data_IF_185310270271
#
_entry.id   IF_185310270271
#
_cell.length_a   1.000
_cell.length_b   1.000
_cell.length_c   1.000
_cell.angle_alpha   90.00
_cell.angle_beta   90.00
_cell.angle_gamma   90.00
#
_symmetry.space_group_name_H-M   'P 1'
#
loop_
_entity.id
_entity.type
_entity.pdbx_description
1 polymer ?
#
# COMPACT_ATOMS: atom_id res chain seq x y z
N UNK A 1 34.33 80.14 -42.31
CA UNK A 1 34.60 79.09 -41.26
C UNK A 1 33.59 78.11 -41.77
N UNK A 2 33.96 76.56 -42.26
CA UNK A 2 32.92 75.91 -42.86
C UNK A 2 33.28 74.89 -41.72
N UNK A 3 31.97 74.70 -40.65
CA UNK A 3 32.04 73.62 -39.75
C UNK A 3 31.54 72.17 -40.18
N UNK A 4 32.43 71.28 -40.46
CA UNK A 4 31.99 69.97 -40.59
C UNK A 4 31.41 69.06 -39.40
N UNK A 5 30.57 68.82 -39.64
CA UNK A 5 29.93 67.44 -38.56
C UNK A 5 30.26 66.44 -38.87
N UNK A 6 31.10 65.42 -38.30
CA UNK A 6 31.45 64.16 -38.64
C UNK A 6 30.16 63.20 -37.62
N UNK A 7 29.96 62.33 -38.94
CA UNK A 7 28.74 61.39 -38.62
C UNK A 7 29.13 60.50 -37.47
N UNK A 8 27.72 60.36 -36.29
CA UNK A 8 27.84 59.55 -35.20
C UNK A 8 27.18 58.42 -35.08
N UNK A 9 27.60 57.71 -36.68
CA UNK A 9 26.68 56.73 -36.59
C UNK A 9 27.21 55.01 -36.50
N UNK A 10 28.46 54.98 -36.01
CA UNK A 10 29.12 53.49 -35.98
C UNK A 10 28.94 53.31 -34.26
N UNK A 11 28.48 53.88 -33.36
CA UNK A 11 28.51 53.73 -31.33
C UNK A 11 27.00 53.06 -31.34
N UNK A 12 26.68 53.32 -31.92
CA UNK A 12 25.29 52.51 -32.16
C UNK A 12 24.74 51.48 -32.22
N UNK A 13 25.76 50.76 -32.74
CA UNK A 13 25.24 49.14 -32.76
C UNK A 13 26.27 48.30 -32.30
N UNK A 14 27.42 49.10 -31.54
CA UNK A 14 28.08 48.37 -30.56
C UNK A 14 27.51 48.46 -29.38
N UNK A 15 26.88 49.85 -28.71
CA UNK A 15 26.32 49.29 -27.43
C UNK A 15 25.16 48.76 -27.18
N UNK A 16 24.21 48.47 -28.54
CA UNK A 16 23.65 47.33 -28.59
C UNK A 16 23.64 46.23 -28.74
N UNK A 17 25.13 45.81 -29.00
CA UNK A 17 25.30 44.51 -29.00
C UNK A 17 25.81 44.07 -27.65
N UNK A 18 26.50 44.94 -27.17
CA UNK A 18 27.10 44.65 -25.52
C UNK A 18 25.92 44.74 -24.58
N UNK A 19 24.67 45.35 -24.45
CA UNK A 19 23.90 45.16 -24.36
C UNK A 19 22.87 43.85 -23.82
N UNK A 20 22.92 43.05 -25.33
CA UNK A 20 22.35 41.75 -25.95
C UNK A 20 23.25 40.62 -25.16
N UNK A 21 24.73 40.77 -24.66
CA UNK A 21 24.98 39.81 -23.97
C UNK A 21 24.91 40.27 -22.50
N UNK A 22 24.48 41.06 -21.79
CA UNK A 22 24.30 41.12 -20.68
C UNK A 22 23.43 40.42 -19.98
N UNK A 23 22.13 40.13 -20.82
CA UNK A 23 21.04 39.65 -20.79
C UNK A 23 20.94 37.94 -20.11
N UNK A 24 22.15 37.72 -20.80
CA UNK A 24 22.27 35.90 -20.13
C UNK A 24 22.10 35.42 -18.69
N UNK A 25 22.12 36.50 -17.60
CA UNK A 25 22.05 36.07 -16.52
C UNK A 25 20.68 36.32 -16.09
N UNK A 26 19.86 34.92 -16.82
CA UNK A 26 18.54 34.23 -16.21
C UNK A 26 18.98 34.35 -14.82
N UNK A 27 18.47 34.61 -13.44
CA UNK A 27 18.49 34.00 -12.62
C UNK A 27 17.07 33.10 -12.47
N UNK A 28 17.98 31.33 -12.00
CA UNK A 28 17.90 30.50 -11.87
C UNK A 28 16.76 30.35 -11.22
N UNK A 29 15.21 30.53 -10.84
CA UNK A 29 14.46 30.15 -9.88
C UNK A 29 14.62 28.54 -9.81
N UNK A 30 15.80 28.32 -8.74
CA UNK A 30 15.54 27.14 -8.54
C UNK A 30 14.80 26.53 -7.45
N UNK A 31 13.37 27.15 -8.00
CA UNK A 31 12.11 26.57 -7.96
C UNK A 31 12.46 24.98 -7.88
N UNK A 32 13.14 24.23 -6.63
CA UNK A 32 12.98 23.20 -6.76
C UNK A 32 11.25 22.53 -6.64
N UNK A 33 11.48 21.76 -8.23
CA UNK A 33 10.35 21.53 -8.86
C UNK A 33 9.12 21.25 -7.00
N UNK A 34 8.02 21.48 -6.99
CA UNK A 34 7.33 21.64 -5.70
C UNK A 34 6.53 19.89 -5.88
N UNK A 35 7.44 18.83 -6.22
CA UNK A 35 7.41 17.28 -5.85
C UNK A 35 8.31 17.07 -4.28
N UNK A 36 8.24 16.94 -3.72
CA UNK A 36 8.80 16.60 -2.51
C UNK A 36 10.35 15.32 -2.39
N UNK A 37 11.31 15.44 -1.77
CA UNK A 37 12.08 14.45 -2.47
C UNK A 37 11.92 12.80 -1.76
N UNK A 38 11.27 13.31 -0.33
CA UNK A 38 11.24 11.83 -0.09
C UNK A 38 10.08 11.22 -0.29
N UNK A 39 10.18 9.88 -0.45
CA UNK A 39 8.83 8.54 -1.30
C UNK A 39 7.66 8.61 -0.10
N UNK A 40 7.81 8.89 1.27
CA UNK A 40 7.03 9.41 1.85
C UNK A 40 5.53 10.50 1.71
N UNK A 41 6.09 11.51 2.05
CA UNK A 41 5.67 12.89 1.40
C UNK A 41 5.31 12.98 0.29
N UNK A 42 5.89 12.32 -0.87
CA UNK A 42 5.09 12.14 -2.27
C UNK A 42 4.32 10.82 -2.26
N UNK A 43 4.36 10.30 -1.85
CA UNK A 43 3.34 8.99 -2.24
C UNK A 43 2.84 8.49 -0.42
N UNK A 44 1.89 9.83 0.09
CA UNK A 44 1.78 9.04 1.53
C UNK A 44 0.89 8.51 1.77
N UNK A 45 1.04 7.25 2.55
CA UNK A 45 -0.08 5.78 3.15
C UNK A 45 -1.49 6.61 4.13
N UNK A 46 -2.13 6.46 3.41
CA UNK A 46 -3.72 6.84 4.25
C UNK A 46 -4.30 5.78 4.94
N UNK A 47 -4.87 6.22 6.06
CA UNK A 47 -6.14 5.56 6.49
C UNK A 47 -7.38 5.63 5.27
N UNK A 48 -8.47 4.75 4.96
CA UNK A 48 -9.73 5.18 4.42
C UNK A 48 -10.70 3.63 4.93
N UNK A 49 -11.99 4.24 5.05
CA UNK A 49 -12.74 2.73 4.93
C UNK A 49 -13.09 2.82 3.59
N UNK A 50 -13.24 0.99 3.44
CA UNK A 50 -13.13 0.37 2.16
C UNK A 50 -13.70 -0.69 2.25
N UNK A 51 -14.20 -1.33 1.55
CA UNK A 51 -15.02 -2.55 1.38
C UNK A 51 -13.64 -4.09 1.55
N UNK A 52 -13.99 -4.99 1.83
CA UNK A 52 -13.33 -6.30 1.90
C UNK A 52 -14.28 -7.25 1.43
N UNK A 53 -13.48 -7.69 0.52
CA UNK A 53 -14.46 -9.18 -0.30
C UNK A 53 -13.78 -10.11 -0.61
N UNK A 54 -14.56 -10.98 -0.35
CA UNK A 54 -13.88 -12.18 -0.61
C UNK A 54 -15.02 -13.07 -1.50
N UNK A 55 -14.60 -13.62 -2.56
CA UNK A 55 -15.62 -14.34 -3.78
C UNK A 55 -15.40 -15.91 -3.36
N UNK A 56 -16.80 -16.75 -3.29
CA UNK A 56 -16.94 -18.00 -2.97
C UNK A 56 -17.56 -18.84 -4.07
N UNK A 57 -17.21 -19.52 -5.00
CA UNK A 57 -17.61 -20.26 -5.93
C UNK A 57 -18.78 -21.17 -5.95
N UNK A 58 -19.56 -21.27 -6.13
CA UNK A 58 -20.78 -22.27 -5.90
C UNK A 58 -20.02 -23.97 -6.48
N UNK A 59 -20.23 -24.68 -5.51
CA UNK A 59 -19.71 -26.15 -5.71
C UNK A 59 -21.02 -26.78 -6.58
N UNK A 60 -20.80 -27.96 -6.37
CA UNK A 60 -22.18 -29.38 -6.90
C UNK A 60 -22.76 -28.90 -6.04
N UNK A 61 -24.48 -29.31 -6.06
CA UNK A 61 -25.64 -29.66 -5.42
C UNK A 61 -24.93 -30.58 -4.34
N UNK A 62 -25.61 -30.41 -3.02
CA UNK A 62 -25.29 -31.84 -2.19
C UNK A 62 -23.74 -31.55 -1.66
N UNK A 63 -22.85 -31.22 -2.22
CA UNK A 63 -21.98 -31.05 -1.83
C UNK A 63 -22.17 -29.71 -0.94
N UNK A 64 -20.81 -29.89 0.07
CA UNK A 64 -20.94 -28.56 1.26
C UNK A 64 -19.77 -27.88 0.62
N UNK A 65 -19.51 -26.32 1.02
CA UNK A 65 -18.54 -25.72 0.85
C UNK A 65 -17.04 -26.69 0.90
N UNK A 66 -16.22 -26.59 -0.52
CA UNK A 66 -15.14 -26.84 -0.37
C UNK A 66 -13.94 -26.68 0.46
N UNK A 67 -13.38 -27.43 1.21
CA UNK A 67 -12.90 -27.64 2.37
C UNK A 67 -11.46 -25.69 2.53
N UNK A 68 -10.84 -25.84 0.72
CA UNK A 68 -10.46 -24.82 1.07
C UNK A 68 -11.04 -23.64 1.01
N UNK A 69 -12.26 -23.47 0.08
CA UNK A 69 -13.07 -22.20 0.51
C UNK A 69 -13.62 -22.16 1.63
N UNK A 70 -13.87 -22.98 2.70
CA UNK A 70 -14.14 -23.13 3.65
C UNK A 70 -13.27 -22.55 4.86
N UNK A 71 -11.95 -22.84 4.81
CA UNK A 71 -10.51 -22.29 5.20
C UNK A 71 -10.48 -20.82 5.11
N UNK A 72 -10.67 -20.46 4.03
CA UNK A 72 -11.01 -18.83 3.38
C UNK A 72 -11.89 -17.92 4.08
N UNK A 73 -13.17 -18.79 4.18
CA UNK A 73 -14.22 -18.36 4.35
C UNK A 73 -14.09 -18.09 6.57
N UNK A 74 -13.27 -19.23 6.95
CA UNK A 74 -13.26 -18.87 8.04
C UNK A 74 -12.03 -18.16 8.77
N UNK A 75 -11.16 -17.75 7.65
CA UNK A 75 -9.98 -16.46 7.69
C UNK A 75 -10.68 -15.23 7.48
N UNK A 76 -11.37 -15.43 6.68
CA UNK A 76 -12.35 -13.82 6.42
C UNK A 76 -13.10 -13.82 7.85
N UNK A 77 -13.92 -14.09 8.62
CA UNK A 77 -14.94 -14.49 9.44
C UNK A 77 -13.92 -13.93 10.60
N UNK A 78 -12.92 -14.27 10.68
CA UNK A 78 -11.78 -13.92 12.01
C UNK A 78 -11.58 -12.87 11.77
N UNK A 79 -11.59 -12.26 10.10
CA UNK A 79 -11.03 -10.94 10.38
C UNK A 79 -11.92 -10.13 10.07
N UNK A 80 -13.05 -10.11 9.77
CA UNK A 80 -14.15 -9.50 10.32
C UNK A 80 -14.40 -9.27 11.32
N UNK A 81 -13.73 -10.11 12.47
CA UNK A 81 -14.16 -10.12 13.89
C UNK A 81 -13.40 -9.03 14.39
N UNK A 82 -12.22 -8.97 14.08
CA UNK A 82 -11.13 -7.94 14.57
C UNK A 82 -11.02 -6.47 14.11
N UNK A 83 -11.41 -6.69 12.56
CA UNK A 83 -11.39 -5.18 12.25
C UNK A 83 -12.81 -5.20 11.32
N UNK A 84 -13.65 -5.40 11.54
CA UNK A 84 -14.76 -4.94 9.98
C UNK A 84 -15.48 -4.25 10.77
N UNK A 85 -16.23 -3.35 10.13
CA UNK A 85 -17.38 -1.92 10.37
C UNK A 85 -18.67 -2.48 10.05
N UNK A 86 -19.63 -1.89 11.06
CA UNK A 86 -20.69 -2.96 10.34
C UNK A 86 -21.20 -4.29 10.49
N UNK A 87 -22.68 -4.44 8.73
CA UNK A 87 -22.55 -5.49 8.67
C UNK A 87 -21.57 -6.33 7.89
N UNK A 88 -21.73 -7.96 7.91
CA UNK A 88 -21.12 -8.61 6.82
C UNK A 88 -22.36 -8.91 5.64
N UNK A 89 -21.96 -8.80 4.52
CA UNK A 89 -22.96 -8.89 3.29
C UNK A 89 -22.54 -10.28 2.79
N UNK A 90 -23.60 -11.12 2.32
CA UNK A 90 -23.56 -11.82 1.27
C UNK A 90 -24.46 -11.74 0.02
N UNK A 91 -23.84 -11.51 -0.94
CA UNK A 91 -24.43 -11.37 -2.18
C UNK A 91 -24.51 -12.69 -3.11
N UNK A 92 -25.41 -13.13 -3.36
CA UNK A 92 -25.49 -14.08 -4.00
C UNK A 92 -26.40 -14.24 -5.38
N UNK A 93 -25.94 -14.80 -6.27
CA UNK A 93 -26.39 -15.12 -7.68
C UNK A 93 -27.43 -15.25 -7.82
N UNK A 94 -28.81 -14.90 -8.44
CA UNK A 94 -29.91 -16.07 -8.93
C UNK A 94 -29.55 -15.70 -10.70
N UNK A 95 -30.62 -16.80 -11.17
CA UNK A 95 -30.65 -17.37 -12.26
C UNK A 95 -29.63 -17.85 -12.90
N UNK A 96 -29.43 -18.44 -12.01
CA UNK A 96 -27.99 -19.65 -12.59
C UNK A 96 -28.62 -21.06 -13.04
N UNK A 97 -29.61 -21.49 -12.66
CA UNK A 97 -30.10 -22.36 -12.76
C UNK A 97 -29.61 -23.62 -12.12
N UNK A 98 -28.76 -22.92 -11.00
CA UNK A 98 -27.69 -23.80 -9.47
C UNK A 98 -28.66 -23.70 -8.71
N UNK A 99 -29.66 -22.88 -8.14
CA UNK A 99 -30.50 -22.14 -6.73
C UNK A 99 -30.18 -23.58 -6.01
N UNK A 100 -29.85 -24.84 -6.31
CA UNK A 100 -29.58 -25.71 -4.82
C UNK A 100 -28.21 -25.82 -4.65
N UNK A 101 -27.51 -25.60 -5.51
CA UNK A 101 -25.95 -25.60 -5.27
C UNK A 101 -25.52 -24.12 -4.52
N UNK A 102 -26.13 -23.33 -5.03
CA UNK A 102 -25.67 -21.55 -4.33
C UNK A 102 -26.56 -21.88 -2.96
N UNK A 103 -27.65 -22.17 -2.71
CA UNK A 103 -28.24 -22.65 -1.29
C UNK A 103 -27.26 -23.50 0.13
N UNK A 104 -26.53 -24.82 -0.79
CA UNK A 104 -26.12 -25.52 0.02
C UNK A 104 -24.80 -24.95 0.12
N UNK A 105 -24.31 -23.92 -0.73
CA UNK A 105 -22.81 -22.79 -0.59
C UNK A 105 -22.90 -21.73 0.66
N UNK A 106 -24.10 -21.23 0.41
CA UNK A 106 -24.40 -20.45 1.26
C UNK A 106 -24.83 -21.12 2.81
N UNK A 107 -25.34 -22.10 3.13
CA UNK A 107 -25.08 -22.71 4.41
C UNK A 107 -23.89 -23.35 4.62
N UNK A 108 -22.92 -23.54 3.83
CA UNK A 108 -21.55 -23.97 4.14
C UNK A 108 -20.52 -22.48 4.62
N UNK A 109 -20.75 -21.70 4.10
CA UNK A 109 -20.20 -20.32 4.37
C UNK A 109 -20.91 -19.60 5.47
N UNK A 110 -22.16 -20.23 5.79
CA UNK A 110 -23.05 -19.78 7.46
C UNK A 110 -22.33 -20.32 8.26
N UNK A 111 -22.06 -22.18 8.49
CA UNK A 111 -21.17 -22.51 9.03
C UNK A 111 -19.45 -22.47 9.31
N UNK A 112 -19.27 -21.54 8.50
CA UNK A 112 -17.87 -21.64 7.95
C UNK A 112 -17.56 -20.30 9.32
N UNK A 113 -18.42 -19.29 9.04
CA UNK A 113 -18.74 -18.01 9.80
C UNK A 113 -18.97 -18.39 10.57
N UNK A 114 -20.00 -19.29 11.40
CA UNK A 114 -19.57 -19.51 12.67
C UNK A 114 -18.78 -20.13 13.34
N UNK A 115 -17.99 -20.48 12.71
CA UNK A 115 -16.65 -21.31 13.41
C UNK A 115 -15.95 -20.78 13.52
N UNK A 116 -15.86 -19.46 12.98
CA UNK A 116 -14.72 -18.35 13.16
C UNK A 116 -15.68 -17.37 14.58
N UNK A 117 -17.02 -17.76 14.86
CA UNK A 117 -16.89 -17.23 15.84
C UNK A 117 -18.68 -15.42 15.67
N UNK A 118 -18.50 -16.00 14.50
CA UNK A 118 -19.35 -14.14 13.75
C UNK A 118 -20.90 -14.83 14.14
N UNK A 119 -21.70 -13.73 14.97
CA UNK A 119 -22.71 -13.70 14.95
C UNK A 119 -23.29 -14.18 13.85
N UNK A 120 -24.76 -14.87 13.83
CA UNK A 120 -25.34 -14.89 12.92
C UNK A 120 -26.87 -13.71 12.32
N UNK A 121 -26.54 -12.99 12.96
CA UNK A 121 -27.37 -11.36 12.69
C UNK A 121 -26.53 -10.50 12.23
N UNK A 122 -24.76 -10.77 12.30
CA UNK A 122 -24.01 -9.76 11.51
C UNK A 122 -24.03 -10.21 10.39
N UNK A 123 -24.35 -11.68 8.92
CA UNK A 123 -24.51 -11.45 7.97
C UNK A 123 -26.07 -10.84 7.60
N UNK A 124 -25.97 -10.56 6.20
CA UNK A 124 -27.26 -10.29 5.60
C UNK A 124 -26.92 -10.62 4.23
N UNK A 125 -27.84 -11.15 3.95
CA UNK A 125 -27.85 -11.67 2.69
C UNK A 125 -28.90 -10.95 1.78
N UNK A 126 -27.95 -10.62 0.34
CA UNK A 126 -28.67 -10.30 -0.66
C UNK A 126 -28.60 -10.87 -2.10
N UNK A 127 -29.24 -10.09 -2.73
CA UNK A 127 -29.37 -10.89 -4.22
C UNK A 127 -28.87 -10.37 -5.62
N UNK A 128 -28.09 -11.01 -6.38
CA UNK A 128 -28.37 -10.21 -7.75
C UNK A 128 -28.26 -11.10 -9.17
N UNK A 129 -29.00 -10.32 -10.06
CA UNK A 129 -28.66 -11.13 -11.14
C UNK A 129 -27.28 -11.22 -11.65
N UNK A 130 -26.92 -12.23 -12.36
CA UNK A 130 -26.08 -12.89 -13.38
C UNK A 130 -26.68 -11.99 -14.45
N UNK A 131 -25.00 -11.59 -14.97
CA UNK A 131 -25.64 -10.94 -16.77
C UNK A 131 -24.82 -11.94 -17.69
N UNK A 132 -24.14 -12.97 -17.35
CA UNK A 132 -23.76 -14.25 -18.69
C UNK A 132 -23.57 -15.05 -17.40
N UNK A 133 -24.40 -16.08 -17.62
CA UNK A 133 -24.92 -17.91 -17.22
C UNK A 133 -23.44 -18.27 -17.88
N UNK A 134 -22.85 -18.21 -18.23
CA UNK A 134 -21.27 -18.75 -18.98
C UNK A 134 -19.91 -18.40 -18.14
N UNK A 135 -19.88 -17.45 -17.05
CA UNK A 135 -19.28 -17.15 -16.24
C UNK A 135 -19.72 -17.68 -14.68
N UNK A 136 -18.59 -18.02 -14.16
CA UNK A 136 -18.47 -18.22 -12.96
C UNK A 136 -19.45 -17.23 -11.77
N UNK A 137 -20.69 -17.85 -11.37
CA UNK A 137 -20.97 -16.76 -10.21
C UNK A 137 -20.75 -17.31 -9.01
N UNK A 138 -20.02 -16.07 -8.09
CA UNK A 138 -19.82 -16.66 -6.47
C UNK A 138 -20.75 -15.93 -5.68
N UNK A 139 -21.19 -16.52 -4.31
CA UNK A 139 -21.19 -15.86 -3.81
C UNK A 139 -20.00 -14.72 -3.41
N UNK A 140 -20.37 -13.91 -3.03
CA UNK A 140 -19.57 -12.34 -2.71
C UNK A 140 -19.60 -12.07 -1.85
N UNK A 141 -18.62 -12.25 -0.24
CA UNK A 141 -18.69 -11.56 0.86
C UNK A 141 -17.98 -10.12 0.93
N UNK A 142 -18.66 -9.02 1.92
CA UNK A 142 -18.69 -8.00 1.66
C UNK A 142 -18.60 -7.51 3.27
N UNK A 143 -17.56 -6.86 3.35
CA UNK A 143 -17.65 -6.10 4.72
C UNK A 143 -16.81 -5.18 4.76
N UNK A 144 -17.22 -3.43 5.65
CA UNK A 144 -16.33 -2.14 5.45
C UNK A 144 -15.20 -2.59 6.43
N UNK A 145 -13.54 -2.29 6.21
CA UNK A 145 -12.85 -2.25 7.22
C UNK A 145 -12.04 -0.94 7.04
N UNK A 146 -11.63 -0.37 7.87
CA UNK A 146 -10.30 0.15 7.76
C UNK A 146 -8.86 -0.37 6.94
N UNK A 147 -8.80 0.40 5.73
CA UNK A 147 -7.39 0.07 5.23
C UNK A 147 -6.59 0.86 5.05
N UNK A 148 -5.32 0.77 4.72
CA UNK A 148 -3.99 0.96 4.43
C UNK A 148 -3.72 1.23 2.74
N UNK A 149 -3.72 2.33 2.15
CA UNK A 149 -3.37 2.81 0.81
C UNK A 149 -2.95 3.99 0.52
N UNK A 150 -2.49 4.18 -0.88
CA UNK A 150 -2.09 5.36 -1.32
C UNK A 150 -3.33 5.84 -1.51
N UNK A 151 -3.31 7.53 -1.82
CA UNK A 151 -4.37 8.71 -2.16
C UNK A 151 -4.53 8.70 -3.63
N UNK A 152 -3.56 7.84 -4.25
CA UNK A 152 -4.13 7.77 -6.17
C UNK A 152 -3.48 6.50 -6.51
N UNK A 153 -3.44 6.07 -7.11
CA UNK A 153 -2.48 5.20 -8.36
C UNK A 153 -1.22 5.43 -8.71
N UNK A 154 -0.49 4.27 -8.97
CA UNK A 154 0.79 3.75 -8.90
C UNK A 154 0.97 4.39 -10.99
N UNK A 155 1.75 4.63 -11.42
CA UNK A 155 1.94 4.54 -13.08
C UNK A 155 1.82 5.89 -13.17
N UNK A 156 1.97 6.97 -12.89
CA UNK A 156 1.89 8.28 -12.77
C UNK A 156 2.90 9.02 -13.29
N UNK A 157 3.00 9.02 -14.99
CA UNK A 157 4.28 9.75 -15.24
C UNK A 157 4.24 11.55 -16.08
N UNK A 158 4.37 12.32 -14.90
CA UNK A 158 3.69 13.28 -15.27
C UNK A 158 5.25 14.26 -16.20
N UNK A 159 5.86 13.86 -15.78
CA UNK A 159 6.99 14.05 -16.51
C UNK A 159 7.86 12.95 -17.36
N UNK A 160 8.94 13.32 -18.65
CA UNK A 160 9.53 12.19 -19.25
C UNK A 160 10.57 11.93 -18.45
N UNK A 161 10.76 10.55 -18.36
CA UNK A 161 12.47 10.05 -17.82
C UNK A 161 13.20 10.53 -18.49
N UNK A 162 13.36 10.90 -19.93
CA UNK A 162 14.51 10.82 -21.03
C UNK A 162 14.72 12.09 -20.60
N UNK A 163 15.82 12.87 -21.23
CA UNK A 163 16.64 14.18 -21.46
C UNK A 163 15.17 15.24 -22.13
N UNK A 164 13.99 15.59 -21.42
CA UNK A 164 12.89 16.19 -21.97
C UNK A 164 13.50 17.55 -21.76
N UNK A 165 13.76 18.05 -20.68
CA UNK A 165 13.78 19.49 -20.27
C UNK A 165 15.40 19.61 -19.06
N UNK A 166 16.21 20.28 -19.77
CA UNK A 166 17.44 20.68 -18.86
C UNK A 166 17.21 20.93 -17.61
N UNK A 167 16.13 21.65 -17.61
CA UNK A 167 15.52 22.28 -16.18
C UNK A 167 15.01 21.10 -15.24
N UNK A 168 14.80 19.85 -15.41
CA UNK A 168 13.81 18.81 -15.05
C UNK A 168 15.34 17.83 -14.96
N UNK A 169 15.97 17.72 -15.46
CA UNK A 169 16.68 16.34 -15.90
C UNK A 169 18.41 16.68 -15.60
N UNK A 170 18.81 18.02 -15.20
CA UNK A 170 20.01 18.20 -14.92
C UNK A 170 20.13 18.23 -13.51
N UNK A 171 18.82 18.04 -12.61
CA UNK A 171 18.42 18.36 -11.40
C UNK A 171 19.11 17.57 -10.40
N UNK A 172 19.27 16.17 -10.69
CA UNK A 172 19.52 14.77 -10.15
C UNK A 172 18.07 14.40 -9.09
N UNK A 173 17.17 14.81 -9.36
CA UNK A 173 15.84 14.57 -8.13
C UNK A 173 15.35 13.67 -8.62
N UNK A 174 14.33 12.69 -7.83
CA UNK A 174 13.86 11.73 -7.92
C UNK A 174 12.54 11.63 -8.97
N UNK A 175 12.18 10.63 -10.07
CA UNK A 175 11.00 11.22 -10.67
C UNK A 175 9.84 11.28 -9.78
N UNK A 176 8.53 11.55 -10.44
CA UNK A 176 7.10 11.32 -9.47
C UNK A 176 7.03 10.03 -8.89
N UNK A 177 6.92 9.39 -9.76
CA UNK A 177 6.58 7.52 -9.50
C UNK A 177 7.97 6.89 -8.54
N UNK A 178 8.72 7.23 -8.36
CA UNK A 178 9.78 6.80 -7.69
C UNK A 178 9.23 6.04 -6.46
N UNK A 179 9.53 4.85 -6.02
CA UNK A 179 8.79 4.84 -4.88
C UNK A 179 7.85 4.59 -4.68
N UNK A 180 6.31 4.97 -5.62
CA UNK A 180 4.92 4.65 -5.24
C UNK A 180 4.48 3.03 -5.25
N UNK A 181 5.02 2.65 -5.71
CA UNK A 181 5.30 0.63 -6.15
C UNK A 181 5.34 0.31 -4.95
N UNK A 182 6.59 0.50 -3.81
CA UNK A 182 6.96 -0.03 -2.67
C UNK A 182 6.00 0.52 -1.59
N UNK A 183 5.80 2.08 -1.81
CA UNK A 183 4.59 2.46 -0.53
C UNK A 183 3.27 1.72 -0.82
N UNK A 184 2.90 1.49 -1.96
CA UNK A 184 1.48 0.67 -2.40
C UNK A 184 1.69 -1.01 -1.82
N UNK A 185 3.08 -1.70 -2.02
CA UNK A 185 3.03 -3.02 -1.47
C UNK A 185 3.25 -2.95 -0.47
N UNK A 186 3.89 -1.73 0.69
CA UNK A 186 3.94 -2.01 1.95
C UNK A 186 2.34 -1.78 2.23
N UNK A 187 1.70 -0.74 2.24
CA UNK A 187 0.32 -0.13 2.45
C UNK A 187 -0.20 -1.61 2.39
N UNK A 188 -0.51 -2.39 1.39
CA UNK A 188 -1.07 -3.38 1.40
C UNK A 188 -0.48 -4.83 2.04
N UNK A 189 0.36 -4.81 2.58
CA UNK A 189 1.16 -5.72 3.90
C UNK A 189 0.28 -5.54 4.94
N UNK A 190 0.04 -4.36 5.80
CA UNK A 190 -0.16 -4.11 6.32
C UNK A 190 -1.64 -4.65 7.08
N UNK A 191 -1.13 -5.52 8.58
CA UNK A 191 -2.15 -6.28 8.86
C UNK A 191 -3.71 -5.24 9.77
N UNK A 192 -2.98 -4.85 10.05
CA UNK A 192 -3.46 -3.52 10.97
C UNK A 192 -3.45 -2.31 11.01
N UNK A 193 -4.28 -1.43 9.81
CA UNK A 193 -4.00 -0.10 9.74
C UNK A 193 -3.66 0.70 11.01
N UNK A 194 -4.43 0.31 11.90
CA UNK A 194 -4.23 1.41 12.98
C UNK A 194 -2.52 1.80 13.78
N UNK A 195 -1.74 0.68 13.53
CA UNK A 195 -0.66 0.65 14.01
C UNK A 195 0.24 1.76 13.34
N UNK A 196 -0.06 2.28 12.23
CA UNK A 196 0.79 3.36 11.50
C UNK A 196 0.17 4.96 12.40
N UNK A 197 -1.12 4.64 12.76
CA UNK A 197 -1.23 6.01 13.45
C UNK A 197 -1.19 6.20 15.27
N UNK A 198 -0.96 4.85 15.61
CA UNK A 198 -0.34 4.89 17.32
C UNK A 198 -0.20 3.34 17.77
N UNK A 199 0.92 3.48 18.24
CA UNK A 199 1.10 2.33 19.07
C UNK A 199 -0.17 1.78 19.82
N UNK A 200 0.45 0.21 19.70
CA UNK A 200 -0.71 -0.46 20.54
C UNK A 200 -0.41 -0.31 22.33
N UNK A 201 -1.58 -0.46 22.94
CA UNK A 201 -0.93 -0.23 24.10
C UNK A 201 -0.51 -1.51 24.79
N UNK A 202 0.47 -1.19 25.81
CA UNK A 202 1.32 -1.59 26.44
C UNK A 202 0.67 -2.76 26.97
N UNK A 203 1.08 -4.11 26.66
CA UNK A 203 0.53 -5.40 27.71
C UNK A 203 0.34 -5.46 28.99
N UNK A 204 0.51 -6.23 29.55
CA UNK A 204 1.23 -7.37 31.15
C UNK A 204 2.39 -6.96 30.99
N UNK A 205 2.83 -6.50 32.12
CA UNK A 205 4.74 -6.81 32.25
C UNK A 205 4.19 -8.05 32.62
N UNK A 206 6.09 -8.84 31.89
CA UNK A 206 6.28 -9.86 32.36
C UNK A 206 7.19 -9.67 33.27
N UNK A 207 6.85 -10.09 34.53
CA UNK A 207 7.05 -9.87 35.97
C UNK A 207 8.54 -10.58 35.96
N UNK A 208 8.77 -12.09 35.59
CA UNK A 208 9.36 -12.83 35.44
C UNK A 208 11.11 -12.62 34.98
N UNK A 209 10.79 -11.95 33.75
CA UNK A 209 11.51 -11.64 32.88
C UNK A 209 12.41 -10.43 33.87
N UNK A 210 11.60 -9.29 33.81
CA UNK A 210 11.76 -8.23 34.67
C UNK A 210 12.34 -7.78 35.31
N UNK A 211 11.95 -8.95 36.50
CA UNK A 211 13.08 -9.01 37.95
C UNK A 211 13.81 -9.79 37.61
N UNK A 212 13.82 -10.98 36.81
CA UNK A 212 15.43 -11.15 36.17
C UNK A 212 16.50 -10.41 35.45
N UNK A 213 15.61 -9.38 34.81
CA UNK A 213 16.88 -8.40 34.14
C UNK A 213 17.42 -7.51 35.31
N UNK A 214 16.51 -6.83 36.09
CA UNK A 214 16.78 -6.21 37.17
C UNK A 214 17.53 -7.11 38.33
N UNK A 215 17.65 -8.20 38.94
CA UNK A 215 18.66 -8.94 39.15
C UNK A 215 19.96 -8.98 38.87
N UNK A 216 20.11 -9.11 37.13
CA UNK A 216 21.52 -9.41 36.45
C UNK A 216 21.92 -8.53 36.28
N UNK A 217 20.96 -7.22 36.43
CA UNK A 217 21.76 -5.49 36.50
C UNK A 217 22.50 -5.25 37.64
N UNK A 218 22.01 -6.06 39.04
CA UNK A 218 22.36 -5.71 40.31
C UNK A 218 23.65 -6.47 40.56
N UNK A 219 23.98 -7.90 40.20
CA UNK A 219 24.68 -8.19 40.16
C UNK A 219 25.83 -8.08 38.96
N UNK A 220 26.24 -7.19 38.06
CA UNK A 220 26.68 -6.50 37.80
C UNK A 220 26.71 -7.24 36.39
N UNK A 221 25.99 -8.61 35.78
CA UNK A 221 25.98 -9.14 34.47
C UNK A 221 24.62 -8.54 33.65
N UNK A 222 25.29 -8.92 32.17
CA UNK A 222 24.24 -8.44 31.04
C UNK A 222 22.86 -8.86 31.32
N UNK A 223 21.95 -8.37 31.52
CA UNK A 223 20.18 -8.80 31.00
C UNK A 223 20.01 -9.20 29.53
N UNK A 224 20.73 -9.23 28.99
CA UNK A 224 20.11 -9.83 27.43
C UNK A 224 20.23 -11.01 27.10
N UNK A 225 19.22 -11.46 26.09
CA UNK A 225 19.07 -12.55 25.84
C UNK A 225 20.47 -12.96 25.19
N UNK A 226 21.44 -14.39 25.79
CA UNK A 226 22.38 -14.53 24.65
C UNK A 226 21.57 -15.66 23.60
N UNK A 227 22.01 -15.01 22.63
CA UNK A 227 21.53 -16.19 21.18
C UNK A 227 22.73 -17.11 21.00
N UNK A 228 22.54 -18.41 21.15
CA UNK A 228 23.12 -19.20 20.11
C UNK A 228 23.87 -18.84 18.82
N UNK A 229 23.96 -17.80 18.45
CA UNK A 229 24.88 -18.17 17.25
C UNK A 229 25.54 -19.43 17.16
N UNK A 230 25.02 -20.48 16.01
CA UNK A 230 25.82 -21.48 15.06
C UNK A 230 27.31 -20.52 14.50
N UNK A 231 28.28 -19.97 14.60
CA UNK A 231 29.13 -19.14 13.67
C UNK A 231 29.85 -20.67 12.85
N UNK A 232 28.42 -21.10 11.85
CA UNK A 232 29.25 -21.53 10.25
C UNK A 232 29.78 -20.39 10.27
N UNK A 233 31.75 -20.88 10.46
CA UNK A 233 32.65 -20.56 9.51
C UNK A 233 32.32 -20.20 8.23
N UNK A 234 31.98 -19.11 7.08
CA UNK A 234 31.83 -19.47 5.63
C UNK A 234 32.66 -19.90 5.10
N UNK A 235 34.24 -20.00 5.70
CA UNK A 235 35.19 -20.66 4.99
C UNK A 235 34.86 -22.21 5.15
N UNK A 236 33.94 -23.08 5.81
CA UNK A 236 33.60 -23.98 6.23
C UNK A 236 32.32 -24.66 5.61
N UNK A 237 31.94 -23.31 4.81
CA UNK A 237 30.27 -23.64 3.78
C UNK A 237 30.93 -23.89 2.64
N UNK A 238 31.60 -22.71 2.40
CA UNK A 238 32.47 -22.63 0.57
C UNK A 238 34.03 -23.16 0.56
N UNK A 239 33.85 -24.76 0.84
CA UNK A 239 35.11 -25.01 0.09
C UNK A 239 35.41 -25.16 -0.97
N UNK A 240 36.44 -24.59 -1.49
CA UNK A 240 36.73 -24.49 -2.68
C UNK A 240 37.87 -25.52 -2.63
N UNK A 241 37.25 -26.51 -3.94
CA UNK A 241 38.08 -27.30 -4.64
C UNK A 241 38.78 -26.76 -5.50
#
# INVERSE_FOLDING_TARGET
>A
MIVTRKPLRAALPAALGAALLLGACAKGDISTSGVPVDVRERHPIVLRDAPRSLDVFVGRSGGGLDPRQADDVARFGEDYRRSGKGGLVAEVPTGTGRDVATHDTLDGIRRSLARAGVSPGALSVRTYRIADPELASPIRLTYASLQAGLTHSCGQWPTDLGASSYKTSATNEPYWNFGCATQANFAAQIADPLDLVRARGEGRLDTQKRMEAIRRLREGKDPSTQYRQEQTKISDAVGGK
#
